data_IF_230928292905
#
_entry.id   IF_230928292905
#
_cell.length_a   1.000
_cell.length_b   1.000
_cell.length_c   1.000
_cell.angle_alpha   90.00
_cell.angle_beta   90.00
_cell.angle_gamma   90.00
#
_symmetry.space_group_name_H-M   'P 1'
#
loop_
_entity.id
_entity.type
_entity.pdbx_description
1 polymer ?
#
# COMPACT_ATOMS: atom_id res chain seq x y z
N UNK A 1 20.26 9.93 -4.60
CA UNK A 1 18.79 10.07 -5.35
C UNK A 1 18.20 8.54 -5.57
N UNK A 2 17.02 8.22 -5.03
CA UNK A 2 16.52 6.44 -5.35
C UNK A 2 16.41 6.51 -7.12
N UNK A 3 16.06 5.21 -7.06
CA UNK A 3 16.09 4.52 -8.82
C UNK A 3 14.91 4.81 -8.63
N UNK A 4 14.04 5.26 -9.83
CA UNK A 4 12.25 4.94 -10.55
C UNK A 4 12.00 3.53 -10.49
N UNK A 5 10.95 3.38 -9.34
CA UNK A 5 10.31 1.81 -9.72
C UNK A 5 9.86 1.87 -10.96
N UNK A 6 10.27 0.42 -11.37
CA UNK A 6 9.87 -0.09 -12.62
C UNK A 6 9.21 -1.32 -12.27
N UNK A 7 8.77 -1.75 -13.64
CA UNK A 7 8.09 -3.13 -13.89
C UNK A 7 7.48 -3.84 -12.50
N UNK A 8 6.80 -2.86 -12.45
CA UNK A 8 5.33 -3.06 -11.10
C UNK A 8 4.34 -2.04 -10.91
N UNK A 9 3.05 -2.77 -11.13
CA UNK A 9 2.08 -2.21 -11.09
C UNK A 9 1.10 -2.64 -9.88
N UNK A 10 0.45 -1.56 -9.03
CA UNK A 10 -0.18 -1.48 -8.01
C UNK A 10 -1.53 -1.40 -8.37
N UNK A 11 -2.19 -2.47 -7.53
CA UNK A 11 -3.88 -2.37 -7.05
C UNK A 11 -4.12 -1.44 -5.93
N UNK A 12 -4.45 -0.26 -6.47
CA UNK A 12 -5.75 0.18 -5.10
C UNK A 12 -7.52 -0.16 -4.80
N UNK A 13 -6.99 -0.23 -3.71
CA UNK A 13 -8.48 -1.04 -3.51
C UNK A 13 -9.03 -0.52 -2.14
N UNK A 14 -9.96 0.72 -1.97
CA UNK A 14 -10.72 1.41 -1.03
C UNK A 14 -12.11 0.69 -0.88
N UNK A 15 -12.65 -0.26 0.03
CA UNK A 15 -14.17 -0.26 1.04
C UNK A 15 -14.69 1.10 0.59
N UNK A 16 -16.25 0.86 0.39
CA UNK A 16 -17.39 2.37 1.21
C UNK A 16 -17.41 2.44 2.48
N UNK A 17 -16.11 3.19 2.69
CA UNK A 17 -16.06 3.70 4.39
C UNK A 17 -14.78 4.39 4.37
N UNK A 18 -15.09 5.91 5.50
CA UNK A 18 -13.92 6.49 5.39
C UNK A 18 -13.31 6.51 6.98
N UNK A 19 -12.24 6.26 7.26
CA UNK A 19 -11.21 6.58 8.72
C UNK A 19 -10.98 8.02 8.77
N UNK A 20 -11.74 8.30 9.73
CA UNK A 20 -10.81 9.50 10.33
C UNK A 20 -9.49 9.56 11.36
N UNK A 21 -8.12 10.15 9.71
CA UNK A 21 -7.14 10.28 10.14
C UNK A 21 -6.43 10.75 11.62
N UNK A 22 -7.14 12.00 12.54
CA UNK A 22 -6.62 12.55 13.48
C UNK A 22 -7.47 11.15 14.35
N UNK A 23 -8.05 10.65 14.52
CA UNK A 23 -8.61 9.17 15.54
C UNK A 23 -7.36 8.11 15.75
N UNK A 24 -7.26 7.91 14.09
CA UNK A 24 -6.46 6.55 14.28
C UNK A 24 -5.14 7.47 14.66
N UNK A 25 -4.51 8.28 14.57
CA UNK A 25 -3.04 8.95 14.85
C UNK A 25 -3.70 8.72 16.55
N UNK A 26 -4.31 9.29 17.13
CA UNK A 26 -4.81 8.95 18.50
C UNK A 26 -4.67 7.60 19.27
N UNK A 27 -5.13 6.98 18.80
CA UNK A 27 -4.94 5.75 18.92
C UNK A 27 -4.04 5.28 19.07
N UNK A 28 -2.90 5.65 18.27
CA UNK A 28 -1.62 4.87 18.07
C UNK A 28 -0.77 5.53 19.46
N UNK A 29 -1.38 4.94 20.42
CA UNK A 29 -0.42 5.74 22.06
C UNK A 29 0.65 4.73 21.96
N UNK A 30 1.85 4.74 20.96
CA UNK A 30 2.68 4.41 21.53
C UNK A 30 3.71 5.75 21.13
N UNK A 31 4.65 5.81 22.59
CA UNK A 31 5.60 6.31 22.16
C UNK A 31 6.65 6.88 21.51
N UNK A 32 7.32 7.95 21.27
CA UNK A 32 8.21 7.97 20.15
C UNK A 32 9.06 6.85 19.76
N UNK A 33 9.21 6.53 18.49
CA UNK A 33 9.71 4.84 17.75
C UNK A 33 11.02 4.59 18.53
N UNK A 34 11.13 4.04 19.60
CA UNK A 34 12.26 4.45 20.42
C UNK A 34 12.87 3.08 20.01
N UNK A 35 12.97 1.70 19.32
CA UNK A 35 13.71 1.10 19.05
C UNK A 35 13.60 0.43 17.25
N UNK A 36 13.81 1.03 16.05
CA UNK A 36 13.50 0.93 15.03
C UNK A 36 14.90 0.66 14.91
N UNK A 37 15.41 -0.40 14.27
CA UNK A 37 16.86 -0.14 13.15
C UNK A 37 17.13 0.78 12.20
N UNK A 38 18.52 0.88 12.42
CA UNK A 38 18.93 2.70 11.38
C UNK A 38 18.69 2.25 9.86
N UNK A 39 17.50 2.04 9.64
CA UNK A 39 17.39 1.96 8.03
C UNK A 39 18.05 3.80 7.35
N UNK A 40 18.85 3.01 6.30
CA UNK A 40 19.68 4.27 5.94
C UNK A 40 19.49 3.84 3.99
N UNK A 41 20.20 4.75 3.66
CA UNK A 41 19.91 4.58 2.07
C UNK A 41 20.31 3.87 1.33
N UNK A 42 21.21 3.22 1.63
CA UNK A 42 21.63 1.69 1.08
C UNK A 42 20.60 0.24 1.49
N UNK A 43 19.93 0.48 2.46
CA UNK A 43 19.25 -0.56 2.75
C UNK A 43 18.07 -0.32 1.86
N UNK A 44 17.41 0.54 1.59
CA UNK A 44 16.43 1.32 0.44
C UNK A 44 16.89 0.70 -0.63
N UNK A 45 17.94 1.16 -1.23
CA UNK A 45 18.39 0.94 -2.67
C UNK A 45 18.41 -0.67 -2.82
N UNK A 46 18.66 -1.23 -1.95
CA UNK A 46 19.27 -3.07 -2.30
C UNK A 46 17.55 -3.58 -2.13
N UNK A 47 16.57 -2.85 -1.54
CA UNK A 47 15.31 -3.27 -1.70
C UNK A 47 14.51 -2.95 -2.86
N UNK A 48 15.00 -1.40 -3.45
CA UNK A 48 14.03 -1.41 -4.37
C UNK A 48 14.71 -2.29 -5.53
N UNK A 49 15.97 -2.37 -5.54
CA UNK A 49 16.39 -3.15 -6.94
C UNK A 49 16.23 -4.77 -6.93
N UNK A 50 15.33 -5.12 -6.22
CA UNK A 50 14.18 -6.34 -5.67
C UNK A 50 13.19 -6.30 -5.87
N UNK A 51 12.64 -4.61 -5.55
CA UNK A 51 11.13 -4.77 -5.87
C UNK A 51 10.77 -4.92 -7.12
N UNK A 52 9.40 -5.88 -7.74
CA UNK A 52 8.33 -6.05 -6.62
C UNK A 52 8.44 -7.58 -6.00
N UNK A 53 9.51 -8.28 -6.73
CA UNK A 53 9.63 -9.43 -6.65
C UNK A 53 10.45 -10.62 -5.29
N UNK A 54 11.17 -9.37 -4.46
CA UNK A 54 11.75 -9.62 -3.17
C UNK A 54 10.97 -9.56 -2.20
N UNK A 55 12.13 -10.11 -0.88
CA UNK A 55 10.98 -10.02 0.45
C UNK A 55 10.72 -7.93 0.32
N UNK A 56 9.83 -7.74 1.38
CA UNK A 56 9.43 -6.57 1.21
C UNK A 56 9.53 -6.64 3.12
N UNK A 57 10.47 -5.78 3.71
CA UNK A 57 10.06 -5.95 5.39
C UNK A 57 9.34 -4.39 6.00
N UNK A 58 9.20 -3.41 4.65
CA UNK A 58 8.54 -2.40 5.27
C UNK A 58 6.84 -3.00 5.41
N UNK A 59 6.83 -1.91 6.74
CA UNK A 59 5.08 -2.04 7.09
C UNK A 59 4.55 -0.43 7.06
N UNK A 60 3.23 -0.58 7.78
CA UNK A 60 2.93 0.54 7.56
C UNK A 60 2.09 0.23 9.64
N UNK A 61 2.54 0.87 10.15
CA UNK A 61 2.15 1.02 12.03
C UNK A 61 1.03 1.46 12.38
N UNK A 62 0.26 2.06 11.41
CA UNK A 62 -0.84 2.34 12.01
C UNK A 62 -2.22 0.88 11.48
N UNK A 63 -1.42 -0.20 10.64
CA UNK A 63 -1.98 -1.37 10.94
C UNK A 63 -2.84 -1.73 12.15
N UNK A 64 -1.39 -1.99 13.45
CA UNK A 64 -1.93 -1.87 14.12
C UNK A 64 -3.08 -1.92 15.15
N UNK A 65 -3.02 -0.27 14.64
CA UNK A 65 -4.52 -0.21 15.77
C UNK A 65 -5.96 0.45 14.87
N UNK A 66 -5.16 0.34 13.19
CA UNK A 66 -6.44 -0.03 12.70
C UNK A 66 -7.16 -1.27 12.40
N UNK A 67 -6.15 -2.06 11.77
CA UNK A 67 -6.87 -3.98 11.50
C UNK A 67 -7.49 -4.55 12.54
N UNK A 68 -7.59 -4.13 14.05
CA UNK A 68 -8.26 -4.71 14.86
C UNK A 68 -9.52 -4.33 14.99
N UNK A 69 -10.05 -2.89 14.34
CA UNK A 69 -11.55 -2.65 15.16
C UNK A 69 -12.22 -2.68 13.25
N UNK A 70 -11.65 -3.16 12.65
CA UNK A 70 -12.09 -2.58 10.66
C UNK A 70 -11.65 -4.59 9.92
N UNK A 71 -12.23 -5.58 10.39
CA UNK A 71 -11.87 -7.11 10.11
C UNK A 71 -12.27 -7.05 8.45
N UNK A 72 -12.91 -5.82 7.96
CA UNK A 72 -13.01 -5.92 6.33
C UNK A 72 -11.85 -5.39 5.88
N UNK A 73 -11.15 -4.68 6.06
CA UNK A 73 -9.60 -4.59 5.48
C UNK A 73 -8.46 -5.55 6.16
N UNK A 74 -8.68 -6.36 7.00
CA UNK A 74 -7.84 -7.30 7.47
C UNK A 74 -8.14 -8.79 6.54
N UNK A 75 -9.49 -8.43 5.96
CA UNK A 75 -10.20 -9.84 5.17
C UNK A 75 -9.16 -9.26 3.42
N UNK A 76 -9.51 -8.42 3.15
CA UNK A 76 -8.71 -7.47 1.94
C UNK A 76 -7.38 -7.70 1.83
N UNK A 77 -6.53 -7.10 2.97
CA UNK A 77 -5.35 -7.28 2.86
C UNK A 77 -4.86 -9.06 2.40
N UNK A 78 -5.72 -10.30 3.42
CA UNK A 78 -5.27 -11.76 3.14
C UNK A 78 -5.54 -11.71 1.83
N UNK A 79 -6.87 -11.63 0.98
CA UNK A 79 -7.14 -11.80 -0.32
C UNK A 79 -6.34 -11.39 -1.11
N UNK A 80 -5.99 -10.42 -0.86
CA UNK A 80 -4.82 -9.71 -1.73
C UNK A 80 -3.31 -10.39 -1.68
N UNK A 81 -2.90 -10.54 -0.28
CA UNK A 81 -2.23 -11.22 -0.26
C UNK A 81 -1.94 -12.93 -0.76
N UNK A 82 -2.70 -13.55 -1.49
CA UNK A 82 -2.81 -14.95 -2.04
C UNK A 82 -2.47 -14.58 -3.72
N UNK A 83 -2.70 -12.96 -4.27
CA UNK A 83 -2.13 -13.18 -5.08
C UNK A 83 -0.58 -11.93 -5.64
N UNK A 84 -0.77 -11.45 -4.05
CA UNK A 84 0.53 -10.16 -4.41
C UNK A 84 1.78 -10.57 -2.97
N UNK A 85 2.73 -10.68 -2.80
CA UNK A 85 4.33 -10.76 -1.95
C UNK A 85 3.58 -9.01 -0.72
N UNK A 86 2.88 -8.12 -1.43
CA UNK A 86 2.93 -6.89 -0.54
C UNK A 86 1.58 -6.27 -0.55
N UNK A 87 1.03 -6.43 0.30
CA UNK A 87 -0.43 -5.87 1.20
C UNK A 87 -0.44 -5.24 1.88
N UNK A 88 -0.79 -4.00 1.81
CA UNK A 88 -1.12 -3.14 2.93
C UNK A 88 -2.20 -1.88 3.18
N UNK A 89 -2.23 -0.84 4.33
CA UNK A 89 -3.01 0.11 4.37
C UNK A 89 -1.76 0.82 3.72
N UNK A 90 -2.22 2.11 2.73
CA UNK A 90 -2.07 3.11 2.12
C UNK A 90 -2.22 4.31 3.20
N UNK A 91 -1.20 4.58 4.22
CA UNK A 91 -1.29 5.43 5.43
C UNK A 91 -2.27 5.20 6.56
N UNK A 92 -3.30 6.31 7.22
CA UNK A 92 -4.46 5.63 7.95
C UNK A 92 -5.75 5.78 7.20
N UNK A 93 -5.63 5.77 6.08
CA UNK A 93 -7.31 5.38 5.39
C UNK A 93 -7.74 4.44 4.95
N UNK A 94 -8.69 3.80 4.89
CA UNK A 94 -9.16 2.92 4.28
C UNK A 94 -8.67 2.19 3.11
N UNK A 95 -8.12 2.74 2.78
CA UNK A 95 -7.43 2.19 1.17
C UNK A 95 -6.52 1.61 1.26
N UNK A 96 -6.05 0.19 0.73
CA UNK A 96 -5.22 -0.48 0.78
C UNK A 96 -4.53 -1.12 -0.81
N UNK A 97 -3.05 -1.07 -0.82
CA UNK A 97 -2.92 -1.26 -1.79
C UNK A 97 -1.95 -2.43 -2.29
N UNK A 98 -1.71 -3.04 -3.18
CA UNK A 98 -1.08 -4.43 -3.42
C UNK A 98 0.11 -4.02 -4.47
N UNK A 99 1.04 -4.54 -4.49
CA UNK A 99 2.05 -4.87 -5.45
C UNK A 99 1.93 -5.88 -6.73
N UNK A 100 2.21 -5.54 -7.49
CA UNK A 100 2.39 -6.96 -8.98
C UNK A 100 3.68 -6.73 -9.67
N UNK A 101 4.76 -7.68 -9.99
CA UNK A 101 5.32 -7.79 -10.96
C UNK A 101 4.69 -8.42 -12.07
N UNK A 102 3.43 -8.89 -12.60
CA UNK A 102 2.84 -9.93 -13.40
C UNK A 102 1.23 -9.18 -13.24
N UNK A 103 1.22 -8.22 -14.64
CA UNK A 103 0.15 -7.83 -15.41
C UNK A 103 -0.98 -9.29 -14.59
N UNK A 104 -0.90 -10.18 -14.80
CA UNK A 104 -2.51 -11.42 -15.20
C UNK A 104 -2.37 -11.81 -13.52
N UNK A 105 -1.98 -11.71 -12.71
CA UNK A 105 -2.18 -11.66 -11.33
C UNK A 105 -2.52 -10.46 -10.64
N UNK A 106 -2.32 -9.32 -10.91
CA UNK A 106 -2.85 -8.42 -10.69
C UNK A 106 -4.58 -8.08 -11.31
N UNK A 107 -4.73 -8.30 -12.79
CA UNK A 107 -6.04 -8.42 -13.06
C UNK A 107 -7.12 -9.42 -12.53
N UNK A 108 -6.33 -10.75 -12.13
CA UNK A 108 -7.19 -11.79 -11.46
C UNK A 108 -7.48 -11.30 -9.85
N UNK A 109 -6.41 -10.73 -9.31
CA UNK A 109 -6.43 -10.07 -7.96
C UNK A 109 -7.61 -9.07 -7.86
N UNK A 110 -7.67 -8.47 -8.74
CA UNK A 110 -8.79 -6.55 -9.24
C UNK A 110 -9.98 -7.84 -9.08
N UNK A 111 -10.20 -8.25 -10.13
CA UNK A 111 -11.66 -9.36 -10.26
C UNK A 111 -12.27 -9.69 -9.12
N UNK A 112 -11.42 -10.46 -8.07
CA UNK A 112 -11.93 -10.97 -6.83
C UNK A 112 -11.93 -10.36 -5.80
N UNK A 113 -11.39 -9.00 -5.54
CA UNK A 113 -11.68 -8.25 -5.07
C UNK A 113 -13.21 -7.02 -5.45
N UNK A 114 -13.51 -7.11 -5.90
CA UNK A 114 -14.60 -6.00 -6.99
C UNK A 114 -15.33 -6.34 -6.13
N UNK A 115 -15.96 -4.92 -5.73
CA UNK A 115 -17.65 -5.02 -4.90
C UNK A 115 -18.29 -3.57 -5.46
N UNK A 116 -19.71 -3.94 -5.28
CA UNK A 116 -20.51 -2.59 -5.32
C UNK A 116 -19.88 -1.46 -4.52
N UNK A 117 -20.02 -0.04 -4.87
CA UNK A 117 -19.15 1.41 -3.60
C UNK A 117 -18.22 0.78 -3.88
N UNK A 118 -17.10 -0.14 -4.01
CA UNK A 118 -15.52 0.00 -3.57
C UNK A 118 -15.01 0.58 -4.83
N UNK A 119 -14.05 1.10 -3.77
CA UNK A 119 -12.75 1.66 -5.67
C UNK A 119 -11.59 0.92 -5.87
N UNK A 120 -11.72 0.63 -6.72
CA UNK A 120 -11.02 -0.19 -7.35
C UNK A 120 -9.89 -0.12 -8.58
N UNK A 121 -8.95 -0.06 -8.96
CA UNK A 121 -7.68 0.56 -9.73
C UNK A 121 -6.64 0.19 -9.62
N UNK A 122 -6.41 -0.62 -10.60
CA UNK A 122 -4.94 -0.58 -11.58
C UNK A 122 -4.21 1.04 -11.78
N UNK A 123 -3.19 0.68 -11.19
CA UNK A 123 -2.00 2.19 -11.32
C UNK A 123 -0.72 1.95 -11.72
N UNK A 124 0.07 2.36 -11.99
CA UNK A 124 1.69 2.74 -11.97
C UNK A 124 2.33 3.96 -11.35
N UNK A 125 3.67 4.00 -10.94
CA UNK A 125 4.32 5.13 -10.52
C UNK A 125 4.51 6.42 -11.18
N UNK A 126 3.89 7.74 -10.41
CA UNK A 126 3.98 8.73 -11.59
C UNK A 126 4.83 9.26 -11.02
N UNK A 127 6.68 9.60 -12.20
CA UNK A 127 7.67 10.37 -11.55
C UNK A 127 7.96 11.71 -11.52
N UNK A 128 6.62 12.19 -11.91
CA UNK A 128 7.01 13.51 -12.73
C UNK A 128 6.44 14.65 -11.39
N UNK A 129 5.57 13.69 -10.60
CA UNK A 129 4.85 14.64 -9.45
C UNK A 129 3.85 15.56 -10.40
N UNK A 130 3.46 16.77 -9.84
CA UNK A 130 2.72 17.92 -10.06
C UNK A 130 2.80 17.91 -11.68
N UNK A 131 1.79 17.54 -12.11
CA UNK A 131 2.05 18.39 -13.67
C UNK A 131 1.13 19.06 -13.75
N UNK A 132 1.33 20.56 -14.23
CA UNK A 132 0.20 21.60 -14.26
C UNK A 132 -0.01 21.62 -16.11
N UNK A 133 -1.03 21.40 -16.34
CA UNK A 133 -1.77 21.03 -17.93
C UNK A 133 -2.34 22.10 -17.85
N UNK A 134 -2.11 22.90 -18.87
CA UNK A 134 -2.45 24.00 -19.56
C UNK A 134 -3.84 23.73 -20.02
N UNK A 135 -5.00 24.10 -19.83
CA UNK A 135 -6.29 24.17 -19.82
C UNK A 135 -6.06 24.48 -21.55
N UNK A 136 -6.88 23.65 -22.70
CA UNK A 136 -7.28 23.99 -24.13
C UNK A 136 -8.42 24.15 -24.26
#
# INVERSE_FOLDING_TARGET
RLPPLRGCEFLIVMPDMTLQTSTIYRQLNMGLTTRSPKVNIRHIEALIARFPRGSWFGGNRLEDVVLPGYPVLQRLIAELHEHASIAMLSGSGAAVFAVFGDHGRLEQARREVERPGWFVRAVTPHAAGVIVRDDV
#
